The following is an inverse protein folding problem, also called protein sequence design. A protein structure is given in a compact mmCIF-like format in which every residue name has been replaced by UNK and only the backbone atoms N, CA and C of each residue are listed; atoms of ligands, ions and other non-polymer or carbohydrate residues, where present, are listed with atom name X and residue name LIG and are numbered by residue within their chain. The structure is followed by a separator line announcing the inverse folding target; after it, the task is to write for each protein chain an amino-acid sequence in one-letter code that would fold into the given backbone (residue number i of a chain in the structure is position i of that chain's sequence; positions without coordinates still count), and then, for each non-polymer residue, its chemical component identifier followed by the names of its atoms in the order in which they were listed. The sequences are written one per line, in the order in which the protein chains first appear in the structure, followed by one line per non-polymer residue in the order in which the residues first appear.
data_IF_388559736396
#
_entry.id   IF_388559736396
#
_cell.length_a   1.000
_cell.length_b   1.000
_cell.length_c   1.000
_cell.angle_alpha   90.00
_cell.angle_beta   90.00
_cell.angle_gamma   90.00
#
_symmetry.space_group_name_H-M   'P 1'
#
loop_
_entity.id
_entity.type
_entity.pdbx_description
1 polymer ?
#
# COMPACT_ATOMS: atom_id res chain seq x y z
N UNK A 1 -20.63 3.42 -2.01
CA UNK A 1 -20.33 1.95 -1.10
C UNK A 1 -21.59 1.35 -1.32
N UNK A 2 -21.59 -0.20 -1.57
CA UNK A 2 -22.96 -0.93 -1.42
C UNK A 2 -22.62 -1.71 -0.17
N UNK A 3 -22.72 -1.65 1.04
CA UNK A 3 -22.32 -2.40 2.15
C UNK A 3 -22.93 -3.85 2.45
N UNK A 4 -24.15 -3.92 1.34
CA UNK A 4 -24.87 -4.99 1.79
C UNK A 4 -24.46 -6.10 1.07
N UNK A 5 -23.47 -6.38 0.26
CA UNK A 5 -22.64 -7.63 0.05
C UNK A 5 -21.29 -8.09 0.76
N UNK A 6 -21.08 -7.07 1.68
CA UNK A 6 -19.66 -7.44 2.40
C UNK A 6 -20.22 -8.16 3.58
N UNK A 7 -20.05 -9.31 3.85
CA UNK A 7 -19.87 -9.82 5.25
C UNK A 7 -18.42 -9.85 6.39
N UNK A 8 -18.73 -9.69 7.37
CA UNK A 8 -17.77 -9.17 8.79
C UNK A 8 -18.03 -9.84 9.37
N UNK A 9 -16.66 -10.98 9.94
CA UNK A 9 -16.41 -11.87 11.18
C UNK A 9 -15.36 -10.98 11.74
N UNK A 10 -15.76 -11.41 13.13
CA UNK A 10 -15.01 -11.20 14.34
C UNK A 10 -14.39 -12.56 15.16
N UNK A 11 -13.49 -12.58 14.64
CA UNK A 11 -12.97 -13.81 16.30
C UNK A 11 -11.10 -13.30 17.16
N UNK A 12 -11.17 -13.56 18.14
CA UNK A 12 -10.45 -13.03 18.57
C UNK A 12 -8.75 -11.85 18.34
N UNK A 13 -9.60 -10.84 17.42
CA UNK A 13 -8.55 -9.76 16.91
C UNK A 13 -8.29 -10.09 15.63
N UNK A 14 -9.05 -11.20 15.14
CA UNK A 14 -9.29 -11.19 13.56
C UNK A 14 -10.16 -10.95 12.92
N UNK A 15 -10.31 -10.38 11.91
CA UNK A 15 -11.05 -9.88 11.12
C UNK A 15 -11.15 -10.92 10.11
N UNK A 16 -12.30 -11.09 9.35
CA UNK A 16 -12.26 -11.53 7.70
C UNK A 16 -13.76 -10.78 7.13
N UNK A 17 -13.18 -10.24 6.16
CA UNK A 17 -14.07 -9.48 4.54
C UNK A 17 -14.10 -10.33 4.17
N UNK A 18 -15.12 -10.89 3.93
CA UNK A 18 -16.22 -11.91 2.90
C UNK A 18 -17.30 -11.46 1.73
N UNK A 19 -17.09 -11.68 0.62
CA UNK A 19 -18.45 -11.15 -0.31
C UNK A 19 -17.82 -10.79 -1.41
N UNK A 20 -18.51 -10.12 -2.37
CA UNK A 20 -18.10 -9.28 -3.35
C UNK A 20 -18.13 -7.79 -3.89
N UNK A 21 -17.58 -7.17 -3.88
CA UNK A 21 -17.74 -5.96 -4.80
C UNK A 21 -17.76 -5.54 -5.74
N UNK A 22 -18.00 -4.33 -6.39
CA UNK A 22 -17.81 -4.04 -7.99
C UNK A 22 -16.52 -3.41 -8.32
N UNK A 23 -15.76 -3.04 -7.67
CA UNK A 23 -14.75 -2.69 -7.99
C UNK A 23 -13.42 -3.21 -7.55
N UNK A 24 -12.67 -2.54 -8.27
CA UNK A 24 -10.97 -2.87 -6.90
C UNK A 24 -11.30 -1.81 -5.87
N UNK A 25 -11.19 -0.57 -6.05
CA UNK A 25 -11.25 0.28 -5.31
C UNK A 25 -12.22 0.17 -4.04
N UNK A 26 -13.34 -0.29 -4.10
CA UNK A 26 -14.54 -0.58 -2.87
C UNK A 26 -14.04 -1.56 -2.04
N UNK A 27 -13.01 -2.49 -2.71
CA UNK A 27 -12.23 -3.82 -2.14
C UNK A 27 -11.35 -3.23 -0.66
N UNK A 28 -10.25 -2.27 -1.65
CA UNK A 28 -9.46 -1.14 -0.83
C UNK A 28 -10.20 -0.51 0.26
N UNK A 29 -11.11 0.38 0.02
CA UNK A 29 -12.00 1.26 0.63
C UNK A 29 -12.30 0.12 2.27
N UNK A 30 -13.32 -0.94 1.75
CA UNK A 30 -13.61 -1.92 3.16
C UNK A 30 -12.07 -2.38 3.56
N UNK A 31 -11.04 -2.32 2.93
CA UNK A 31 -9.44 -3.45 3.94
C UNK A 31 -8.94 -2.08 4.68
N UNK A 32 -9.37 -0.91 4.08
CA UNK A 32 -8.87 0.21 4.89
C UNK A 32 -9.81 0.69 6.00
N UNK A 33 -11.14 0.62 6.07
CA UNK A 33 -12.29 0.90 7.26
C UNK A 33 -11.56 -0.11 7.96
N UNK A 34 -11.15 -1.79 7.98
CA UNK A 34 -11.07 -2.69 8.84
C UNK A 34 -9.92 -2.32 9.83
N UNK A 35 -9.12 -2.04 8.72
CA UNK A 35 -7.35 -1.45 9.69
C UNK A 35 -7.75 -0.53 10.52
N UNK A 36 -8.69 0.86 10.00
CA UNK A 36 -8.57 1.71 11.26
C UNK A 36 -9.51 1.39 12.66
N UNK A 37 -9.97 -0.29 12.43
CA UNK A 37 -10.21 -0.16 14.03
C UNK A 37 -9.13 -0.53 15.08
N UNK A 38 -9.51 -0.13 16.42
CA UNK A 38 -8.96 -0.67 17.39
C UNK A 38 -8.97 -2.11 17.74
N UNK A 39 -8.07 -2.39 17.74
CA UNK A 39 -8.07 -4.51 18.26
C UNK A 39 -8.10 -5.43 17.15
N UNK A 40 -7.77 -4.35 16.02
CA UNK A 40 -7.79 -5.77 14.69
C UNK A 40 -6.08 -5.85 14.93
N UNK A 41 -5.96 -7.21 14.82
CA UNK A 41 -4.55 -7.95 15.21
C UNK A 41 -4.31 -8.41 13.60
N UNK A 42 -5.47 -9.01 13.15
CA UNK A 42 -5.32 -9.62 11.70
C UNK A 42 -6.31 -9.32 10.77
N UNK A 43 -6.20 -9.40 9.68
CA UNK A 43 -6.94 -9.08 8.41
C UNK A 43 -7.27 -10.29 7.65
N UNK A 44 -8.29 -11.28 7.54
CA UNK A 44 -8.42 -12.18 6.34
C UNK A 44 -9.29 -11.19 5.25
N UNK A 45 -9.27 -11.38 3.77
CA UNK A 45 -10.07 -10.72 2.79
C UNK A 45 -10.34 -12.25 1.67
N UNK A 46 -11.38 -12.44 1.77
CA UNK A 46 -12.41 -13.42 1.24
C UNK A 46 -13.21 -12.94 0.11
N UNK A 47 -12.50 -11.63 -0.61
CA UNK A 47 -13.51 -10.68 -1.17
C UNK A 47 -13.28 -10.83 -2.54
N UNK A 48 -14.12 -10.95 -3.80
CA UNK A 48 -14.27 -11.03 -4.75
C UNK A 48 -14.41 -9.76 -5.52
N UNK A 49 -13.72 -8.88 -6.78
CA UNK A 49 -14.29 -8.05 -7.12
C UNK A 49 -15.16 -8.46 -8.63
N UNK A 50 -16.55 -8.59 -9.07
CA UNK A 50 -17.55 -8.80 -9.09
C UNK A 50 -17.72 -7.45 -10.51
N UNK A 51 -17.40 -7.42 -11.42
CA UNK A 51 -17.14 -6.09 -12.70
C UNK A 51 -18.60 -6.73 -12.86
N UNK A 52 -19.51 -5.57 -13.14
CA UNK A 52 -20.46 -5.55 -13.79
C UNK A 52 -20.57 -5.57 -14.99
N UNK A 53 -21.37 -6.20 -16.47
CA UNK A 53 -21.24 -6.28 -17.69
C UNK A 53 -20.35 -5.19 -18.82
N UNK A 54 -20.99 -3.72 -18.24
CA UNK A 54 -20.26 -3.01 -18.94
C UNK A 54 -18.89 -2.44 -18.43
N UNK A 55 -18.74 -2.76 -16.99
CA UNK A 55 -17.05 -2.80 -16.49
C UNK A 55 -16.11 -3.70 -17.12
N UNK A 56 -16.52 -4.81 -17.55
CA UNK A 56 -15.74 -5.97 -18.11
C UNK A 56 -14.96 -5.13 -19.44
N UNK A 57 -13.69 -4.97 -19.29
CA UNK A 57 -13.12 -4.56 -20.61
C UNK A 57 -11.79 -5.91 -20.67
N UNK A 58 -11.58 -6.01 -21.86
CA UNK A 58 -10.36 -6.71 -22.06
C UNK A 58 -8.90 -6.60 -21.56
N UNK A 59 -7.93 -7.66 -21.57
CA UNK A 59 -6.50 -7.40 -20.65
C UNK A 59 -6.15 -6.28 -21.27
N UNK A 60 -6.10 -6.22 -23.04
CA UNK A 60 -5.78 -5.02 -23.93
C UNK A 60 -5.98 -3.97 -23.90
N UNK A 61 -7.51 -3.67 -23.74
CA UNK A 61 -8.07 -1.88 -23.20
C UNK A 61 -7.56 -2.13 -22.03
N UNK A 62 -7.06 -3.07 -20.84
CA UNK A 62 -6.98 -2.48 -20.03
C UNK A 62 -5.54 -1.92 -19.28
N UNK A 63 -4.97 -2.87 -20.27
CA UNK A 63 -3.18 -2.41 -20.41
C UNK A 63 -2.66 -0.71 -20.64
N UNK A 64 -3.89 -0.84 -21.55
CA UNK A 64 -3.74 0.46 -23.12
C UNK A 64 -4.24 1.55 -21.77
N UNK A 65 -5.28 1.57 -20.83
CA UNK A 65 -5.56 2.39 -20.26
C UNK A 65 -4.55 2.70 -18.75
N UNK A 66 -4.07 1.03 -18.71
CA UNK A 66 -3.22 1.81 -17.54
C UNK A 66 -1.49 2.02 -17.98
N UNK A 67 -1.21 1.99 -19.15
CA UNK A 67 -0.33 2.70 -19.53
C UNK A 67 -0.22 4.26 -19.99
N UNK A 68 -1.68 4.75 -20.18
CA UNK A 68 -1.99 6.06 -20.74
C UNK A 68 -2.39 6.73 -19.44
N UNK A 69 -2.67 6.01 -18.53
CA UNK A 69 -2.81 6.64 -16.59
C UNK A 69 -1.50 6.93 -16.08
N UNK A 70 -0.43 5.99 -16.42
CA UNK A 70 0.80 6.29 -16.00
C UNK A 70 1.80 7.46 -16.96
N UNK A 71 1.63 7.35 -17.88
CA UNK A 71 2.12 8.45 -18.75
C UNK A 71 1.34 9.85 -18.30
N UNK A 72 0.14 10.15 -18.03
CA UNK A 72 -1.07 11.27 -17.42
C UNK A 72 0.04 11.20 -16.02
N UNK A 73 0.87 10.79 -15.93
CA UNK A 73 1.45 11.49 -14.05
C UNK A 73 2.31 12.19 -14.32
N UNK A 74 2.30 13.04 -14.01
CA UNK A 74 3.79 13.97 -13.82
C UNK A 74 4.47 13.44 -13.24
N UNK A 75 4.68 12.21 -12.04
CA UNK A 75 5.53 11.90 -11.76
C UNK A 75 5.70 10.88 -12.07
N UNK A 76 5.52 9.93 -12.86
CA UNK A 76 5.50 8.64 -13.12
C UNK A 76 7.00 8.20 -14.03
N UNK A 77 8.39 7.76 -13.82
CA UNK A 77 9.30 7.65 -14.26
C UNK A 77 9.01 6.82 -15.81
N UNK A 78 9.93 7.02 -16.69
CA UNK A 78 9.80 6.30 -17.74
C UNK A 78 11.08 5.28 -17.82
N UNK A 79 9.74 3.90 -16.84
CA UNK A 79 10.90 2.33 -16.43
C UNK A 79 9.65 2.10 -16.01
N UNK A 80 8.00 2.07 -15.13
CA UNK A 80 7.64 1.24 -14.98
C UNK A 80 6.17 0.68 -16.00
N UNK A 81 6.47 -0.69 -16.17
CA UNK A 81 6.16 -1.56 -17.26
C UNK A 81 4.67 -1.86 -16.52
N UNK A 82 3.90 -1.95 -17.19
CA UNK A 82 2.53 -2.82 -16.67
C UNK A 82 2.48 -4.08 -17.74
N UNK A 83 1.75 -5.52 -16.85
CA UNK A 83 1.01 -6.50 -17.66
C UNK A 83 0.17 -6.89 -16.58
N UNK A 84 -0.96 -6.87 -17.69
CA UNK A 84 -2.25 -7.55 -16.93
C UNK A 84 -2.78 -8.93 -17.24
N UNK A 85 -3.61 -9.68 -16.55
CA UNK A 85 -3.83 -10.72 -16.57
C UNK A 85 -5.17 -11.09 -15.82
N UNK A 86 -6.62 -11.63 -16.75
CA UNK A 86 -7.61 -11.78 -16.11
C UNK A 86 -8.07 -10.11 -15.17
N UNK A 87 -8.06 -9.06 -15.73
CA UNK A 87 -8.19 -7.76 -15.26
C UNK A 87 -6.71 -7.32 -13.76
N UNK A 88 -5.99 -8.82 -13.56
CA UNK A 88 -5.06 -8.33 -12.82
C UNK A 88 -3.97 -7.37 -12.75
N UNK A 89 -3.82 -6.26 -12.72
CA UNK A 89 -2.58 -5.29 -13.15
C UNK A 89 -1.09 -5.77 -12.19
N UNK A 90 -0.46 -6.22 -12.83
CA UNK A 90 1.22 -5.84 -12.38
C UNK A 90 1.84 -4.66 -12.76
N UNK A 91 2.53 -3.68 -11.73
CA UNK A 91 3.60 -2.88 -12.06
C UNK A 91 4.69 -3.18 -11.86
N UNK A 92 5.80 -3.53 -12.65
CA UNK A 92 7.25 -3.48 -12.96
C UNK A 92 8.08 -2.62 -12.80
N UNK A 93 9.45 -2.27 -12.92
CA UNK A 93 10.61 -1.88 -12.90
C UNK A 93 11.35 -0.59 -11.65
N UNK A 94 12.06 0.25 -12.09
CA UNK A 94 12.55 0.99 -11.05
C UNK A 94 12.42 2.87 -11.10
N UNK A 95 12.04 2.73 -9.85
CA UNK A 95 12.15 3.95 -9.80
C UNK A 95 12.76 4.86 -8.43
N UNK A 96 13.42 6.23 -8.73
CA UNK A 96 13.92 6.63 -7.56
C UNK A 96 13.49 6.79 -6.12
N UNK A 97 12.24 7.41 -5.90
CA UNK A 97 11.82 7.51 -4.80
C UNK A 97 10.04 6.91 -4.37
N UNK A 98 10.04 6.42 -3.16
CA UNK A 98 8.68 5.61 -2.62
C UNK A 98 7.75 6.34 -3.62
N UNK A 99 7.34 7.77 -3.41
CA UNK A 99 6.32 8.15 -3.74
C UNK A 99 5.74 8.41 -5.39
N UNK A 100 6.63 8.15 -6.43
CA UNK A 100 6.39 7.66 -8.02
C UNK A 100 6.12 6.28 -7.78
N UNK A 101 6.34 4.95 -6.79
CA UNK A 101 5.89 4.16 -6.46
C UNK A 101 4.52 4.26 -6.39
N UNK A 102 3.89 5.15 -5.30
CA UNK A 102 2.42 4.99 -4.65
C UNK A 102 1.71 5.66 -5.69
N UNK A 103 2.02 6.55 -6.42
CA UNK A 103 1.80 7.69 -7.51
C UNK A 103 1.32 6.33 -8.94
N UNK A 104 2.15 6.17 -9.39
CA UNK A 104 1.92 4.75 -10.00
C UNK A 104 0.72 3.70 -9.91
N UNK A 105 0.80 2.99 -8.58
CA UNK A 105 -0.27 2.28 -8.14
C UNK A 105 -1.79 3.08 -8.26
N UNK A 106 -1.60 4.33 -7.69
CA UNK A 106 -2.68 5.13 -7.31
C UNK A 106 -3.17 5.25 -8.62
N UNK A 107 -2.37 5.80 -9.89
CA UNK A 107 -2.97 5.85 -11.14
C UNK A 107 -3.91 5.00 -11.87
N UNK A 108 -3.23 3.64 -11.52
CA UNK A 108 -4.00 2.46 -12.44
C UNK A 108 -5.23 1.36 -10.96
N UNK A 109 -5.84 2.11 -9.92
CA UNK A 109 -6.22 1.59 -9.04
C UNK A 109 -7.83 1.61 -9.34
N UNK A 110 -7.79 2.71 -10.17
CA UNK A 110 -9.52 2.88 -10.28
C UNK A 110 -9.94 3.11 -11.42
N UNK A 111 -8.86 2.17 -12.25
CA UNK A 111 -9.39 1.98 -13.94
C UNK A 111 -10.13 0.67 -13.96
N UNK A 112 -11.68 1.23 -14.86
CA UNK A 112 -12.50 0.33 -15.11
C UNK A 112 -11.77 -1.05 -15.50
N UNK A 113 -12.42 -2.45 -15.11
CA UNK A 113 -12.35 -3.62 -15.39
C UNK A 113 -10.68 -4.02 -14.36
N UNK A 114 -10.37 -3.54 -13.01
CA UNK A 114 -9.00 -3.46 -12.62
C UNK A 114 -9.63 -4.62 -11.41
N UNK A 115 -9.65 -6.19 -11.49
CA UNK A 115 -9.65 -7.17 -10.37
C UNK A 115 -8.37 -7.22 -8.99
N UNK A 116 -7.71 -6.94 -9.32
CA UNK A 116 -6.04 -6.56 -8.53
C UNK A 116 -5.01 -5.95 -8.64
N UNK A 117 -4.55 -5.27 -8.01
CA UNK A 117 -2.78 -4.62 -8.40
C UNK A 117 -1.52 -5.51 -7.43
N UNK A 118 -0.94 -5.86 -8.52
CA UNK A 118 0.39 -6.22 -7.82
C UNK A 118 2.05 -5.43 -8.03
N UNK A 119 2.03 -4.73 -6.56
CA UNK A 119 3.60 -3.56 -7.09
C UNK A 119 4.58 -4.65 -6.69
N UNK A 120 5.23 -4.62 -7.70
CA UNK A 120 6.75 -5.08 -7.98
C UNK A 120 7.65 -3.82 -8.65
N UNK A 121 7.30 -2.44 -8.46
CA UNK A 121 8.02 -1.47 -8.65
C UNK A 121 9.50 -1.62 -7.50
N UNK A 122 10.58 -1.62 -8.03
CA UNK A 122 11.67 -1.34 -7.09
C UNK A 122 12.38 -0.16 -7.14
N UNK A 123 12.60 0.14 -6.18
CA UNK A 123 13.02 1.77 -5.76
C UNK A 123 14.95 1.75 -5.83
N UNK A 124 15.21 2.49 -6.29
CA UNK A 124 16.71 2.61 -6.87
C UNK A 124 16.92 3.72 -6.98
N UNK A 125 17.73 4.59 -5.56
CA UNK A 125 17.63 6.24 -5.37
C UNK A 125 19.39 6.29 -6.53
N UNK A 126 19.08 7.47 -7.78
CA UNK A 126 20.33 7.67 -8.30
C UNK A 126 20.95 8.42 -7.34
N UNK A 127 21.16 9.14 -6.18
CA UNK A 127 21.51 9.19 -4.99
C UNK A 127 22.16 8.85 -3.47
N UNK A 128 22.99 8.25 -3.30
CA UNK A 128 23.48 7.92 -1.91
C UNK A 128 23.01 8.39 -0.99
N UNK A 129 22.12 8.66 -0.43
CA UNK A 129 21.62 9.67 0.73
C UNK A 129 21.78 9.08 2.34
N UNK A 130 23.11 9.41 2.63
CA UNK A 130 23.38 9.40 4.16
C UNK A 130 21.96 9.28 4.84
N UNK A 131 21.50 8.30 5.64
CA UNK A 131 20.21 8.02 6.08
C UNK A 131 20.93 8.69 7.40
N UNK A 132 19.98 10.13 7.88
CA UNK A 132 20.09 10.07 9.20
C UNK A 132 19.55 9.65 10.21
N UNK A 133 19.38 8.57 10.85
CA UNK A 133 18.91 7.94 11.75
C UNK A 133 17.92 8.99 12.72
N UNK A 134 18.71 10.14 12.96
CA UNK A 134 17.67 11.00 13.80
C UNK A 134 16.92 11.68 12.77
N UNK A 135 16.57 11.43 11.91
CA UNK A 135 15.65 12.08 10.46
C UNK A 135 14.84 11.41 10.87
N UNK A 136 15.00 10.08 10.65
CA UNK A 136 13.37 8.80 10.42
C UNK A 136 13.18 9.32 11.92
N UNK A 137 13.88 8.90 13.11
CA UNK A 137 13.23 9.19 14.68
C UNK A 137 12.47 10.52 15.00
N UNK A 138 13.11 11.81 14.25
CA UNK A 138 12.28 12.91 14.07
C UNK A 138 10.82 13.03 13.81
N UNK A 139 10.72 12.30 12.44
CA UNK A 139 9.37 11.83 11.66
C UNK A 139 8.49 11.31 12.69
N UNK A 140 9.16 10.08 12.60
CA UNK A 140 8.08 9.53 13.59
C UNK A 140 7.58 10.44 15.09
N UNK A 141 8.05 10.70 15.45
CA UNK A 141 7.72 11.53 16.96
C UNK A 141 6.95 12.73 16.60
N UNK A 142 6.96 13.13 15.74
CA UNK A 142 5.92 13.94 14.63
C UNK A 142 4.64 13.71 14.72
N UNK A 143 4.53 12.34 14.00
CA UNK A 143 3.54 11.77 13.65
C UNK A 143 2.84 10.85 14.59
N UNK A 144 3.42 10.32 15.90
CA UNK A 144 3.16 9.28 16.73
C UNK A 144 2.67 10.56 18.07
N UNK A 145 1.59 10.74 18.64
CA UNK A 145 0.80 11.16 19.33
C UNK A 145 1.85 9.56 20.81
N UNK A 146 1.95 10.23 21.70
CA UNK A 146 2.90 10.18 23.18
C UNK A 146 3.64 8.47 23.50
N UNK A 147 3.39 7.95 22.53
CA UNK A 147 3.85 6.27 22.00
C UNK A 147 4.47 5.92 21.29
N UNK A 148 5.38 6.89 21.07
CA UNK A 148 6.44 6.64 19.97
C UNK A 148 7.82 6.23 20.12
N UNK A 149 7.77 5.86 21.75
CA UNK A 149 8.64 5.59 22.40
C UNK A 149 8.77 3.82 22.45
N UNK A 150 8.05 3.43 21.91
CA UNK A 150 7.85 1.73 21.96
C UNK A 150 8.72 1.51 20.33
N UNK A 151 8.66 2.31 19.37
CA UNK A 151 9.02 1.65 18.38
C UNK A 151 10.74 2.42 17.73
N UNK A 152 11.57 1.30 17.37
CA UNK A 152 12.90 1.00 17.02
C UNK A 152 13.23 0.98 16.31
N UNK A 153 14.06 1.98 15.62
CA UNK A 153 14.58 2.10 14.46
C UNK A 153 15.55 1.48 14.01
N UNK A 154 16.58 0.45 13.41
CA UNK A 154 17.35 0.39 12.73
C UNK A 154 17.77 0.71 11.31
N UNK A 155 18.58 1.33 11.01
CA UNK A 155 19.74 1.83 9.67
C UNK A 155 20.72 1.23 9.55
N UNK A 156 20.82 0.40 8.65
CA UNK A 156 21.99 0.20 8.00
C UNK A 156 21.99 0.27 6.28
N UNK A 157 22.55 1.39 6.18
CA UNK A 157 23.04 1.98 4.59
C UNK A 157 21.45 2.42 4.11
N UNK A 158 21.04 2.29 3.18
CA UNK A 158 19.69 1.94 2.65
C UNK A 158 18.45 1.62 3.35
N UNK A 159 18.63 0.99 3.83
CA UNK A 159 17.52 -0.22 4.61
C UNK A 159 16.96 0.03 6.02
N UNK A 160 15.93 0.09 6.12
CA UNK A 160 15.85 0.68 7.43
C UNK A 160 14.93 -0.42 8.16
N UNK A 161 14.99 -1.00 9.25
CA UNK A 161 14.29 -1.96 10.20
C UNK A 161 13.81 -0.64 11.15
N UNK A 162 11.99 -1.33 11.45
CA UNK A 162 11.00 -1.19 12.36
C UNK A 162 10.84 -1.99 13.03
N UNK A 163 11.25 -2.15 14.02
CA UNK A 163 10.73 -2.84 15.27
C UNK A 163 9.58 -2.47 16.59
N UNK A 164 9.03 -3.20 17.43
CA UNK A 164 8.00 -2.92 18.84
C UNK A 164 6.87 -3.33 18.46
N UNK A 165 6.33 -2.17 19.42
CA UNK A 165 4.83 -2.06 19.48
C UNK A 165 4.06 -1.51 19.61
N UNK A 166 3.26 -1.27 18.73
CA UNK A 166 1.96 -0.61 17.83
C UNK A 166 0.71 -0.52 18.34
N UNK A 167 -0.25 0.18 18.85
CA UNK A 167 -1.61 -0.19 19.29
C UNK A 167 -2.34 -0.33 17.93
N UNK A 168 -2.43 0.07 16.86
CA UNK A 168 -3.20 -0.07 15.65
C UNK A 168 -2.66 -0.40 14.45
N UNK A 169 -3.29 -0.72 13.58
CA UNK A 169 -2.84 -0.84 11.99
C UNK A 169 -2.39 0.66 10.97
N UNK A 170 -3.22 1.42 11.73
CA UNK A 170 -2.64 2.86 11.57
C UNK A 170 -1.51 3.10 11.44
N UNK A 171 -1.11 3.58 13.14
CA UNK A 171 -0.24 3.62 13.48
C UNK A 171 0.83 2.83 12.97
N UNK A 172 1.41 1.58 12.64
CA UNK A 172 2.08 1.09 11.89
C UNK A 172 2.10 1.51 10.48
N UNK A 173 1.12 1.39 9.88
CA UNK A 173 1.21 2.49 8.63
C UNK A 173 1.62 3.68 8.48
N UNK A 174 1.53 4.67 9.32
CA UNK A 174 1.96 5.80 9.95
C UNK A 174 3.89 5.82 9.84
N UNK A 175 3.87 4.93 10.71
CA UNK A 175 5.07 4.54 11.24
C UNK A 175 6.08 3.83 9.98
N UNK A 176 5.88 3.07 8.75
CA UNK A 176 6.44 2.52 7.73
C UNK A 176 6.17 3.94 7.00
N UNK A 177 5.23 4.29 6.78
CA UNK A 177 5.23 5.84 5.79
C UNK A 177 6.26 6.73 5.80
N UNK A 178 6.54 7.19 7.51
CA UNK A 178 7.38 8.10 7.65
C UNK A 178 8.67 7.56 7.22
N UNK A 179 9.02 6.47 7.64
CA UNK A 179 9.87 5.87 7.44
C UNK A 179 10.90 5.65 5.59
N UNK A 180 9.58 5.62 5.17
CA UNK A 180 9.52 5.59 3.36
C UNK A 180 9.67 7.16 2.91
N UNK A 181 8.72 8.36 3.67
CA UNK A 181 9.18 9.42 3.28
C UNK A 181 10.72 10.36 3.52
N UNK A 182 11.68 9.88 3.93
CA UNK A 182 13.11 9.84 4.53
C UNK A 182 13.92 9.71 3.37
N UNK A 183 14.54 10.72 2.64
CA UNK A 183 15.80 10.69 1.42
C UNK A 183 16.14 9.90 1.70
N UNK A 184 16.28 8.69 0.24
CA UNK A 184 17.48 7.73 0.76
C UNK A 184 17.08 6.46 0.93
N UNK A 185 16.03 6.23 1.66
CA UNK A 185 15.55 4.80 2.06
C UNK A 185 14.92 3.74 1.03
N UNK A 186 15.74 3.09 0.44
CA UNK A 186 15.55 1.86 -0.54
C UNK A 186 14.59 0.81 -0.14
N UNK A 187 14.51 0.53 1.58
CA UNK A 187 13.74 -0.73 1.86
C UNK A 187 13.50 -0.28 3.34
N UNK A 188 12.17 -0.37 3.46
CA UNK A 188 11.74 -0.40 4.87
C UNK A 188 11.10 -2.09 5.27
N UNK A 189 12.14 -2.69 6.35
CA UNK A 189 11.59 -4.28 6.83
C UNK A 189 10.80 -3.70 8.18
N UNK A 190 9.22 -4.27 8.13
CA UNK A 190 8.41 -3.92 9.05
C UNK A 190 8.29 -4.94 9.68
N UNK A 191 9.01 -4.95 11.15
CA UNK A 191 8.94 -6.37 12.03
C UNK A 191 7.84 -5.45 13.54
N UNK A 192 7.13 -4.52 13.32
CA UNK A 192 6.50 -4.11 14.22
C UNK A 192 5.53 -5.15 14.40
N UNK A 193 5.00 -5.51 15.67
CA UNK A 193 3.83 -6.05 16.06
C UNK A 193 2.46 -5.35 16.96
N UNK A 194 1.13 -5.69 16.15
CA UNK A 194 -0.06 -4.69 17.11
C UNK A 194 -0.47 -5.30 17.91
N UNK A 195 0.01 -4.72 19.22
CA UNK A 195 -0.64 -5.34 20.45
C UNK A 195 -1.93 -4.23 21.22
N UNK A 196 -2.70 -4.63 21.63
CA UNK A 196 -3.72 -3.67 23.02
C UNK A 196 -3.15 -3.19 24.11
#
# INVERSE_FOLDING_TARGET
MNAAHIGVEVSDGVVTLAGHVLNYAEKLNAERAARRVAGVRALAIEMDVKLGGTSKRNDSELASSAEAALQSTTTSPNGVNVKVEGGWITLSGDVEWDYQRQSSVAAVRHLLGVTGISDQILIKPKVSATLVKSDIEAALRRHARDDAQKISVDVQGSDVTLTGSVHSWLERDLARDSAWSTPGVRNVFDKMTVSN
#
